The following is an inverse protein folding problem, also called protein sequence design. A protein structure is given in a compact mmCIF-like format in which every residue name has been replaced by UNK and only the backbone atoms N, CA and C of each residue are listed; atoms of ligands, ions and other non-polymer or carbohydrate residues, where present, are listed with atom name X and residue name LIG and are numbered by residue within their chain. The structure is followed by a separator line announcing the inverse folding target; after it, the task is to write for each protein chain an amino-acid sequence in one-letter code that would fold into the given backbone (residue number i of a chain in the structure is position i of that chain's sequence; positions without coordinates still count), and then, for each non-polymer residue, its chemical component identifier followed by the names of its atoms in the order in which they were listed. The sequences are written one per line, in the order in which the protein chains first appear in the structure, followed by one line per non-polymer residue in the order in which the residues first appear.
data_IF_873452464532
#
_entry.id   IF_873452464532
#
_cell.length_a   1.000
_cell.length_b   1.000
_cell.length_c   1.000
_cell.angle_alpha   90.00
_cell.angle_beta   90.00
_cell.angle_gamma   90.00
#
_symmetry.space_group_name_H-M   'P 1'
#
loop_
_entity.id
_entity.type
_entity.pdbx_description
1 polymer ?
#
# COMPACT_ATOMS: atom_id res chain seq x y z
N UNK A 1 10.16 26.29 4.30
CA UNK A 1 9.64 24.89 3.91
C UNK A 1 10.20 24.07 5.44
N UNK A 2 9.45 24.09 6.34
CA UNK A 2 10.17 22.92 7.38
C UNK A 2 10.13 21.79 7.15
N UNK A 3 11.72 20.71 6.74
CA UNK A 3 11.96 19.68 6.90
C UNK A 3 11.00 18.85 7.79
N UNK A 4 10.47 17.77 7.05
CA UNK A 4 9.53 16.43 7.75
C UNK A 4 10.29 15.55 8.78
N UNK A 5 9.80 16.26 9.66
CA UNK A 5 10.87 15.39 11.17
C UNK A 5 10.14 13.92 10.96
N UNK A 6 11.03 12.85 10.49
CA UNK A 6 10.48 11.64 10.46
C UNK A 6 11.41 10.72 11.67
N UNK A 7 11.58 11.32 12.63
CA UNK A 7 12.72 10.84 13.26
C UNK A 7 11.98 9.89 14.60
N UNK A 8 10.73 10.03 15.03
CA UNK A 8 9.97 9.68 15.75
C UNK A 8 8.83 7.95 14.56
N UNK A 9 9.01 8.23 13.85
CA UNK A 9 8.10 7.55 12.77
C UNK A 9 8.21 5.68 13.36
N UNK A 10 7.47 5.02 13.34
CA UNK A 10 7.39 3.53 12.92
C UNK A 10 7.75 2.94 12.23
N UNK A 11 9.20 2.29 11.81
CA UNK A 11 9.35 1.29 11.17
C UNK A 11 9.15 0.55 10.97
N UNK A 12 8.32 -0.63 9.88
CA UNK A 12 8.15 -1.92 9.90
C UNK A 12 9.57 -2.85 8.85
N UNK A 13 9.64 -4.23 9.34
CA UNK A 13 10.30 -4.90 9.07
C UNK A 13 9.91 -6.05 7.94
N UNK A 14 8.45 -5.69 7.73
CA UNK A 14 8.16 -6.49 6.26
C UNK A 14 6.23 -6.11 6.37
N UNK A 15 6.09 -5.84 4.79
CA UNK A 15 4.68 -5.54 4.82
C UNK A 15 4.27 -6.19 3.51
N UNK A 16 2.44 -6.33 3.19
CA UNK A 16 2.40 -6.75 2.27
C UNK A 16 1.01 -6.25 1.91
N UNK A 17 0.21 -6.88 0.36
CA UNK A 17 -0.79 -6.49 -0.04
C UNK A 17 -1.37 -7.66 0.29
N UNK A 18 -2.87 -7.45 0.69
CA UNK A 18 -3.87 -8.58 1.19
C UNK A 18 -5.34 -8.07 0.64
N UNK A 19 -6.21 -8.98 0.43
CA UNK A 19 -7.85 -8.48 0.16
C UNK A 19 -8.52 -9.67 -0.21
N UNK A 20 -9.64 -9.24 -1.21
CA UNK A 20 -10.35 -10.33 -1.95
C UNK A 20 -10.04 -9.83 -3.33
N UNK A 21 -9.24 -9.11 -3.64
CA UNK A 21 -8.85 -9.05 -4.98
C UNK A 21 -7.08 -9.61 -5.20
N UNK A 22 -6.51 -9.82 -4.04
CA UNK A 22 -4.96 -10.37 -4.26
C UNK A 22 -4.85 -11.50 -2.81
N UNK A 23 -4.29 -12.97 -3.33
CA UNK A 23 -3.31 -13.14 -2.13
C UNK A 23 -2.70 -12.42 -1.38
N UNK A 24 -2.40 -12.98 0.01
CA UNK A 24 -1.30 -12.01 1.15
C UNK A 24 -0.02 -12.60 0.17
N UNK A 25 0.48 -10.93 -0.27
CA UNK A 25 1.67 -10.91 -1.10
C UNK A 25 2.48 -9.96 -0.54
N UNK A 26 4.00 -10.62 0.08
CA UNK A 26 4.65 -9.64 0.28
C UNK A 26 4.78 -8.32 -0.56
N UNK A 27 5.42 -6.80 -0.27
CA UNK A 27 5.44 -5.73 -0.59
C UNK A 27 7.66 -5.87 -0.30
N UNK A 28 8.17 -5.25 -1.44
CA UNK A 28 9.33 -4.59 -1.54
C UNK A 28 10.18 -3.21 -0.74
N UNK A 29 10.45 -3.38 0.58
CA UNK A 29 10.71 -1.80 1.04
C UNK A 29 11.81 -1.44 0.22
N UNK A 30 11.44 0.07 -0.11
CA UNK A 30 12.63 0.93 -0.96
C UNK A 30 14.12 0.78 -0.33
N UNK A 31 15.40 0.36 -0.97
CA UNK A 31 16.41 0.07 -0.57
C UNK A 31 16.91 2.01 -0.56
N UNK A 32 16.63 2.84 -0.38
CA UNK A 32 16.51 4.18 0.06
C UNK A 32 16.07 4.93 0.98
N UNK A 33 14.91 3.90 1.16
CA UNK A 33 13.45 5.23 1.97
C UNK A 33 12.76 3.67 2.82
N UNK A 34 12.73 3.88 3.99
CA UNK A 34 12.56 2.74 4.65
C UNK A 34 11.01 2.44 4.96
N UNK A 35 10.40 4.15 4.17
CA UNK A 35 9.03 4.07 4.51
C UNK A 35 8.18 3.46 3.02
N UNK A 36 8.96 3.43 2.08
CA UNK A 36 8.31 3.56 1.01
C UNK A 36 8.19 1.58 1.00
N UNK A 37 7.17 1.45 0.28
CA UNK A 37 7.08 -0.53 0.27
C UNK A 37 6.65 -0.20 -1.24
N UNK A 38 6.21 -0.74 -1.93
CA UNK A 38 5.99 -1.67 -3.59
C UNK A 38 5.96 -3.07 -3.76
N UNK A 39 5.16 -3.06 -4.93
CA UNK A 39 5.61 -4.23 -5.79
C UNK A 39 4.82 -4.17 -6.60
N UNK A 40 5.14 -4.88 -7.94
CA UNK A 40 5.45 -4.77 -9.43
C UNK A 40 4.64 -5.64 -10.12
N UNK A 41 3.63 -4.97 -11.48
CA UNK A 41 3.48 -6.23 -11.87
C UNK A 41 2.21 -7.05 -11.14
N UNK A 42 1.59 -6.79 -9.85
CA UNK A 42 0.83 -7.72 -9.38
C UNK A 42 -0.79 -8.00 -9.96
N UNK A 43 -1.14 -9.25 -10.18
CA UNK A 43 -2.56 -9.01 -10.85
C UNK A 43 -3.57 -8.82 -9.74
N UNK A 44 -4.30 -7.83 -10.18
CA UNK A 44 -5.45 -7.34 -8.57
C UNK A 44 -6.85 -7.76 -9.26
N UNK A 45 -7.62 -8.36 -9.31
CA UNK A 45 -9.06 -8.45 -9.74
C UNK A 45 -10.28 -7.43 -8.58
N UNK A 46 -11.62 -7.32 -9.53
CA UNK A 46 -12.44 -6.39 -8.65
C UNK A 46 -12.64 -7.04 -7.46
N UNK A 47 -12.29 -6.24 -6.12
CA UNK A 47 -12.59 -6.50 -5.24
C UNK A 47 -12.24 -5.53 -4.02
N UNK A 48 -11.21 -5.84 -3.01
CA UNK A 48 -10.64 -4.78 -2.15
C UNK A 48 -9.32 -5.65 -1.39
N UNK A 49 -8.41 -4.52 -1.64
CA UNK A 49 -6.77 -4.77 -0.72
C UNK A 49 -6.99 -3.73 0.46
N UNK A 50 -5.72 -4.11 1.13
CA UNK A 50 -5.18 -3.35 2.06
C UNK A 50 -3.41 -3.59 2.45
N UNK A 51 -3.33 -2.72 3.28
CA UNK A 51 -1.88 -2.61 3.19
C UNK A 51 -1.69 -3.64 5.25
N UNK A 52 -1.24 -5.08 5.25
CA UNK A 52 -1.03 -5.45 6.45
C UNK A 52 0.72 -5.33 6.84
N UNK A 53 0.94 -4.59 7.92
CA UNK A 53 2.21 -4.47 8.20
C UNK A 53 2.52 -5.47 9.14
N UNK A 54 4.02 -5.81 9.62
CA UNK A 54 4.58 -7.50 10.37
C UNK A 54 3.99 -7.44 11.43
N UNK A 55 3.55 -5.95 12.09
CA UNK A 55 3.35 -5.83 13.15
C UNK A 55 1.58 -6.53 13.19
N UNK A 56 0.38 -6.18 12.66
CA UNK A 56 -0.62 -6.84 12.23
C UNK A 56 -1.24 -5.81 11.99
N UNK A 57 -1.01 -4.34 11.85
CA UNK A 57 -1.60 -3.25 11.61
C UNK A 57 -2.05 -3.47 10.09
N UNK A 58 -3.36 -3.06 9.80
CA UNK A 58 -3.79 -2.91 8.48
C UNK A 58 -4.42 -1.55 8.15
N UNK A 59 -4.05 -1.34 7.15
CA UNK A 59 -3.81 0.46 6.26
C UNK A 59 -5.07 0.36 5.04
N UNK A 60 -6.12 0.97 5.15
CA UNK A 60 -6.39 1.17 3.68
C UNK A 60 -7.52 2.72 4.32
N UNK A 61 -8.03 2.40 2.89
CA UNK A 61 -8.83 3.95 2.42
C UNK A 61 -10.06 3.68 1.64
N UNK A 62 -10.95 4.37 1.37
CA UNK A 62 -12.11 4.05 0.35
C UNK A 62 -11.98 4.85 -0.67
N UNK A 63 -11.21 4.84 -0.89
CA UNK A 63 -10.85 5.34 -2.36
C UNK A 63 -10.26 4.60 -3.19
N UNK A 64 -10.43 4.54 -4.62
CA UNK A 64 -9.32 3.79 -5.89
C UNK A 64 -8.48 4.36 -6.37
N UNK A 65 -7.27 3.18 -6.58
CA UNK A 65 -6.35 3.96 -7.30
C UNK A 65 -5.45 5.10 -6.57
N UNK A 66 -6.05 5.95 -5.91
CA UNK A 66 -4.82 6.48 -5.01
C UNK A 66 -5.66 7.51 -3.82
N UNK A 67 -4.88 8.09 -2.52
CA UNK A 67 -5.44 8.10 -1.85
C UNK A 67 -4.10 8.06 -0.30
N UNK A 68 -4.80 8.34 0.64
CA UNK A 68 -4.26 8.21 2.17
C UNK A 68 -4.75 7.30 3.13
N UNK A 69 -4.10 6.04 3.12
CA UNK A 69 -4.56 4.83 3.90
C UNK A 69 -4.63 5.39 4.82
N UNK A 70 -4.98 4.62 6.19
CA UNK A 70 -5.25 4.82 7.93
C UNK A 70 -5.08 3.77 8.13
N UNK A 71 -4.49 3.45 9.35
CA UNK A 71 -4.66 2.23 10.45
C UNK A 71 -6.05 2.04 10.66
N UNK A 72 -6.65 1.01 10.67
CA UNK A 72 -7.65 0.45 11.03
C UNK A 72 -8.58 1.24 10.01
N UNK A 73 -8.21 1.67 9.02
CA UNK A 73 -9.21 2.60 7.92
C UNK A 73 -10.17 1.44 6.61
N UNK A 74 -10.90 1.69 6.02
CA UNK A 74 -11.80 0.90 5.10
C UNK A 74 -10.87 0.30 4.10
N UNK A 75 -11.24 -0.67 3.57
CA UNK A 75 -10.55 -1.18 2.40
C UNK A 75 -10.83 -0.11 1.35
N UNK A 76 -9.54 -0.63 0.80
CA UNK A 76 -8.97 0.00 -0.65
C UNK A 76 -9.74 -0.91 -1.80
N UNK A 77 -10.99 -0.17 -2.48
CA UNK A 77 -11.41 -0.84 -3.66
C UNK A 77 -10.60 -0.96 -4.68
N UNK A 78 -10.70 -2.27 -5.69
CA UNK A 78 -10.06 -2.37 -6.62
C UNK A 78 -11.15 -2.32 -7.95
N UNK A 79 -11.47 -1.72 -8.88
CA UNK A 79 -12.98 -1.30 -9.80
C UNK A 79 -12.40 -1.91 -11.04
N UNK A 80 -11.17 -2.49 -11.21
CA UNK A 80 -10.60 -2.77 -12.65
C UNK A 80 -9.56 -3.81 -12.28
N UNK A 81 -9.92 -5.12 -13.28
CA UNK A 81 -8.99 -5.77 -13.27
C UNK A 81 -7.79 -5.91 -14.35
N UNK A 82 -6.68 -5.42 -13.64
CA UNK A 82 -5.16 -5.29 -14.50
C UNK A 82 -4.04 -5.76 -13.64
N UNK A 83 -2.92 -5.60 -14.52
CA UNK A 83 -1.48 -6.12 -13.56
C UNK A 83 -1.59 -4.66 -13.03
N UNK A 84 -0.73 -4.32 -11.81
CA UNK A 84 -0.79 -3.10 -11.06
C UNK A 84 0.78 -2.60 -10.60
N UNK A 85 1.04 -1.90 -10.97
CA UNK A 85 2.17 -0.90 -9.76
C UNK A 85 1.99 -0.28 -8.74
N UNK A 86 1.76 -1.34 -7.40
CA UNK A 86 0.98 -0.82 -5.95
C UNK A 86 2.47 -0.40 -5.17
N UNK A 87 2.63 1.31 -4.58
CA UNK A 87 3.12 1.91 -3.70
C UNK A 87 2.45 2.43 -2.47
N UNK A 88 3.43 2.27 -1.60
CA UNK A 88 2.78 3.11 -0.53
C UNK A 88 3.83 3.64 0.32
N UNK A 89 3.22 4.98 1.22
CA UNK A 89 4.04 5.08 2.10
C UNK A 89 3.81 5.40 3.60
N UNK A 90 4.68 4.56 4.31
CA UNK A 90 4.06 4.36 5.99
C UNK A 90 4.24 5.76 6.86
N UNK A 91 4.84 6.89 6.41
CA UNK A 91 5.22 7.94 6.70
C UNK A 91 3.70 9.04 6.59
N UNK A 92 3.04 8.87 5.48
CA UNK A 92 2.28 9.56 5.15
C UNK A 92 0.56 9.08 4.93
N UNK A 93 1.11 7.77 4.64
CA UNK A 93 -0.19 7.37 4.62
C UNK A 93 -0.73 7.37 2.80
N UNK A 94 0.22 7.78 2.38
CA UNK A 94 0.05 7.73 0.63
C UNK A 94 -0.04 6.61 -0.33
N UNK A 95 -0.97 6.23 -0.71
CA UNK A 95 -1.01 5.11 -1.66
C UNK A 95 -1.25 5.13 -3.39
N UNK A 96 -0.55 4.66 -4.03
CA UNK A 96 -0.77 4.65 -5.54
C UNK A 96 -1.01 3.72 -6.40
N UNK A 97 -1.88 3.13 -6.80
CA UNK A 97 -2.41 1.85 -7.42
C UNK A 97 -2.50 1.91 -9.23
N UNK A 98 -1.11 1.71 -9.91
CA UNK A 98 -0.73 2.47 -11.45
C UNK A 98 -1.83 1.05 -12.10
N UNK A 99 -2.54 0.86 -12.89
CA UNK A 99 -2.27 -0.16 -14.07
C UNK A 99 -1.67 -0.25 -15.32
N UNK A 100 -1.60 -0.97 -15.21
CA UNK A 100 0.10 -1.13 -16.27
C UNK A 100 -0.55 -1.63 -17.93
N UNK A 101 -2.00 -2.07 -18.22
CA UNK A 101 -2.32 -1.82 -19.84
C UNK A 101 -3.64 -1.77 -19.66
N UNK A 102 -3.93 -0.53 -19.37
CA UNK A 102 -5.31 0.33 -19.85
C UNK A 102 -4.72 1.40 -20.93
#
# INVERSE_FOLDING_TARGET
MTPYDASGATTFSGMSIQGSSVATTAMTQLSFDGHIWYTAGIRLTPGEVSFLTDTGATWGSDSSFSGVATNGGASIPVIVEDDYDVWFNTLTGRYILIPLNL
#
